data_IF_051284555343
#
_entry.id   IF_051284555343
#
_cell.length_a   1.000
_cell.length_b   1.000
_cell.length_c   1.000
_cell.angle_alpha   90.00
_cell.angle_beta   90.00
_cell.angle_gamma   90.00
#
_symmetry.space_group_name_H-M   'P 1'
#
loop_
_entity.id
_entity.type
_entity.pdbx_description
1 polymer ?
#
# COMPACT_ATOMS: atom_id res chain seq x y z
N UNK A 1 -37.56 25.60 -24.80
CA UNK A 1 -36.88 25.43 -26.09
C UNK A 1 -35.59 26.32 -25.49
N UNK A 2 -35.10 27.38 -25.63
CA UNK A 2 -33.70 27.92 -25.43
C UNK A 2 -33.25 27.83 -24.17
N UNK A 3 -33.80 27.07 -23.21
CA UNK A 3 -33.54 26.24 -21.79
C UNK A 3 -32.76 25.58 -22.09
N UNK A 4 -33.67 24.46 -22.81
CA UNK A 4 -33.05 23.34 -23.07
C UNK A 4 -31.73 23.03 -23.58
N UNK A 5 -31.58 24.00 -24.97
CA UNK A 5 -30.20 23.52 -25.69
C UNK A 5 -29.52 24.73 -24.73
N UNK A 6 -29.34 25.60 -23.80
CA UNK A 6 -28.78 26.72 -23.32
C UNK A 6 -28.20 25.15 -22.29
N UNK A 7 -29.37 24.38 -21.75
CA UNK A 7 -28.72 23.37 -20.64
C UNK A 7 -27.86 22.28 -21.13
N UNK A 8 -27.95 21.75 -22.59
CA UNK A 8 -27.20 21.06 -23.20
C UNK A 8 -25.95 21.82 -24.34
N UNK A 9 -26.41 22.60 -24.33
CA UNK A 9 -24.78 23.32 -24.78
C UNK A 9 -23.75 23.93 -23.66
N UNK A 10 -24.29 24.03 -22.42
CA UNK A 10 -23.46 23.98 -21.36
C UNK A 10 -22.77 22.64 -20.58
N UNK A 11 -23.99 21.78 -21.05
CA UNK A 11 -23.27 20.40 -20.69
C UNK A 11 -22.29 20.08 -21.94
N UNK A 12 -22.39 20.42 -23.13
CA UNK A 12 -20.63 20.08 -24.21
C UNK A 12 -19.92 20.71 -23.81
N UNK A 13 -20.02 22.54 -23.25
CA UNK A 13 -19.01 22.98 -23.49
C UNK A 13 -17.95 22.77 -21.83
N UNK A 14 -18.46 22.41 -20.59
CA UNK A 14 -18.17 21.88 -19.17
C UNK A 14 -17.21 20.09 -20.07
N UNK A 15 -16.05 20.52 -19.81
CA UNK A 15 -15.11 18.99 -20.59
C UNK A 15 -15.78 18.37 -19.28
N UNK A 16 -16.78 17.66 -19.44
CA UNK A 16 -17.81 16.74 -18.39
C UNK A 16 -15.91 15.81 -18.69
N UNK A 17 -15.83 15.45 -17.66
CA UNK A 17 -15.03 14.22 -17.37
C UNK A 17 -15.64 13.12 -17.39
N UNK A 18 -15.54 12.59 -18.40
CA UNK A 18 -15.95 11.11 -18.53
C UNK A 18 -16.09 10.24 -17.12
N UNK A 19 -17.58 9.93 -17.23
CA UNK A 19 -17.82 9.24 -15.21
C UNK A 19 -17.37 8.01 -15.32
N UNK A 20 -16.53 7.76 -16.19
CA UNK A 20 -15.39 6.32 -16.24
C UNK A 20 -14.01 6.65 -15.58
N UNK A 21 -13.65 8.17 -16.27
CA UNK A 21 -12.31 8.52 -15.81
C UNK A 21 -12.49 9.45 -14.35
N UNK A 22 -13.46 9.78 -13.94
CA UNK A 22 -13.72 10.32 -12.68
C UNK A 22 -13.48 9.70 -11.81
N UNK A 23 -14.26 8.35 -11.97
CA UNK A 23 -13.81 6.99 -11.07
C UNK A 23 -12.42 6.61 -11.20
N UNK A 24 -11.76 6.51 -12.20
CA UNK A 24 -10.57 6.26 -12.31
C UNK A 24 -9.58 6.76 -11.38
N UNK A 25 -9.84 8.07 -11.10
CA UNK A 25 -9.12 9.36 -10.83
C UNK A 25 -9.68 8.97 -9.12
N UNK A 26 -11.05 8.75 -8.54
CA UNK A 26 -10.92 8.81 -7.57
C UNK A 26 -10.44 7.85 -7.00
N UNK A 27 -10.46 6.71 -7.58
CA UNK A 27 -10.02 5.05 -7.06
C UNK A 27 -8.37 4.99 -6.74
N UNK A 28 -7.47 5.44 -7.43
CA UNK A 28 -5.97 6.27 -7.48
C UNK A 28 -5.84 7.12 -6.85
N UNK A 29 -7.26 8.49 -6.37
CA UNK A 29 -6.26 9.03 -4.95
C UNK A 29 -7.03 8.44 -3.69
N UNK A 30 -7.77 7.74 -3.96
CA UNK A 30 -8.02 6.79 -2.92
C UNK A 30 -6.95 5.63 -2.45
N UNK A 31 -6.69 4.92 -2.96
CA UNK A 31 -5.01 4.20 -3.31
C UNK A 31 -4.14 4.74 -2.28
N UNK A 32 -3.71 6.35 -3.25
CA UNK A 32 -2.43 7.00 -2.69
C UNK A 32 -2.75 7.58 -1.17
N UNK A 33 -4.10 7.96 -1.11
CA UNK A 33 -4.63 8.74 0.11
C UNK A 33 -4.12 7.29 1.38
N UNK A 34 -4.84 6.06 1.24
CA UNK A 34 -4.65 5.07 1.57
C UNK A 34 -3.03 4.62 2.37
N UNK A 35 -1.98 5.23 1.37
CA UNK A 35 -0.57 4.99 2.04
C UNK A 35 -0.21 5.83 2.65
N UNK A 36 -0.62 6.99 1.99
CA UNK A 36 -0.49 8.38 3.57
C UNK A 36 -0.73 8.04 4.57
N UNK A 37 -2.43 7.57 4.69
CA UNK A 37 -2.68 7.37 6.26
C UNK A 37 -1.52 6.08 6.72
N UNK A 38 -1.59 5.53 5.82
CA UNK A 38 -0.38 4.18 6.63
C UNK A 38 0.37 4.46 7.51
N UNK A 39 1.82 5.42 6.32
CA UNK A 39 3.04 6.35 6.62
C UNK A 39 2.23 7.23 7.91
N UNK A 40 1.35 7.71 7.61
CA UNK A 40 1.52 9.34 8.89
C UNK A 40 0.40 8.31 9.98
N UNK A 41 0.43 7.32 10.31
CA UNK A 41 -0.12 6.83 11.38
C UNK A 41 0.94 5.97 12.23
N UNK A 42 1.90 5.36 11.66
CA UNK A 42 3.24 4.83 12.18
C UNK A 42 3.97 5.90 12.89
N UNK A 43 4.23 7.17 11.79
CA UNK A 43 4.48 8.48 12.17
C UNK A 43 4.07 9.14 13.78
N UNK A 44 2.36 9.04 13.59
CA UNK A 44 1.77 9.28 14.59
C UNK A 44 1.66 8.65 15.33
N UNK A 45 1.53 7.78 15.91
CA UNK A 45 1.89 6.74 17.08
C UNK A 45 3.42 6.72 17.86
N UNK A 46 4.52 6.99 16.03
CA UNK A 46 6.09 6.96 17.00
C UNK A 46 5.82 8.54 17.43
N UNK A 47 4.93 9.33 17.30
CA UNK A 47 5.30 10.81 17.88
C UNK A 47 5.16 11.02 19.27
N UNK A 48 3.76 10.07 19.28
CA UNK A 48 2.34 10.27 20.12
C UNK A 48 3.47 9.31 21.78
N UNK A 49 4.34 8.43 21.40
CA UNK A 49 5.08 7.67 22.03
C UNK A 49 6.23 8.03 22.25
N UNK A 50 6.90 8.92 21.60
CA UNK A 50 8.33 9.94 22.00
C UNK A 50 7.94 10.81 22.74
N UNK A 51 6.80 11.52 22.55
CA UNK A 51 6.77 12.75 23.45
C UNK A 51 6.30 12.38 25.23
N UNK A 52 5.59 10.97 24.79
CA UNK A 52 4.73 10.04 26.63
C UNK A 52 6.60 9.81 26.89
N UNK A 53 7.06 9.04 26.17
CA UNK A 53 8.60 8.55 27.04
C UNK A 53 9.41 9.87 27.45
N UNK A 54 9.88 10.54 26.60
CA UNK A 54 11.00 11.53 26.80
C UNK A 54 10.62 12.54 27.54
N UNK A 55 9.00 13.34 28.01
CA UNK A 55 8.63 14.34 28.49
C UNK A 55 7.00 14.06 29.12
N UNK A 56 7.29 13.07 30.36
CA UNK A 56 6.04 12.51 31.08
C UNK A 56 5.84 13.61 31.82
N UNK A 57 5.80 14.29 32.21
CA UNK A 57 5.47 15.63 33.56
C UNK A 57 4.77 16.40 32.21
N UNK A 58 5.11 16.88 31.47
CA UNK A 58 4.44 17.97 30.61
C UNK A 58 3.35 17.16 29.61
N UNK A 59 3.21 15.52 29.73
CA UNK A 59 2.12 14.82 28.30
C UNK A 59 1.00 14.52 29.52
N UNK A 60 1.63 14.32 30.82
CA UNK A 60 0.35 13.96 32.15
C UNK A 60 -0.66 15.69 31.79
N UNK A 61 -0.02 16.58 31.39
CA UNK A 61 -0.39 18.41 31.99
C UNK A 61 -1.55 18.53 30.16
N UNK A 62 -1.16 17.77 29.28
CA UNK A 62 -1.63 17.94 27.98
C UNK A 62 -3.25 17.38 28.04
N UNK A 63 -4.33 18.45 27.60
CA UNK A 63 -5.78 18.00 27.86
C UNK A 63 -6.06 17.46 26.33
N UNK A 64 -6.88 16.33 26.03
CA UNK A 64 -7.22 15.05 25.65
C UNK A 64 -6.88 15.99 24.07
N UNK A 65 -7.55 17.08 23.51
CA UNK A 65 -7.30 17.46 22.41
C UNK A 65 -6.38 17.64 21.93
N UNK A 66 -5.25 18.22 23.02
CA UNK A 66 -4.27 17.97 22.29
C UNK A 66 -3.37 16.87 21.73
N UNK A 67 -3.66 15.54 22.88
CA UNK A 67 -3.32 14.31 22.63
C UNK A 67 -3.15 14.00 21.46
N UNK A 68 -5.36 14.27 20.93
CA UNK A 68 -5.60 13.57 19.54
C UNK A 68 -5.31 14.17 18.38
N UNK A 69 -5.00 15.78 18.71
CA UNK A 69 -4.20 16.52 17.62
C UNK A 69 -2.69 16.31 16.99
N UNK A 70 -2.02 15.66 18.23
CA UNK A 70 -0.96 15.10 17.51
C UNK A 70 -0.63 13.88 17.06
N UNK A 71 -1.74 12.80 17.18
CA UNK A 71 -1.89 11.65 16.42
C UNK A 71 -2.75 12.37 14.84
N UNK A 72 -3.42 12.60 14.78
CA UNK A 72 -4.27 13.47 13.93
C UNK A 72 -3.77 13.88 12.57
N UNK A 73 -3.34 15.43 13.52
CA UNK A 73 -2.14 16.23 12.15
C UNK A 73 -1.65 15.48 11.41
N UNK A 74 -0.54 14.54 12.15
CA UNK A 74 0.21 14.10 10.97
C UNK A 74 -0.18 12.88 9.84
N UNK A 75 -1.17 12.28 10.35
CA UNK A 75 -1.95 11.45 9.87
C UNK A 75 -2.34 12.19 8.70
N UNK A 76 -3.93 12.98 8.75
CA UNK A 76 -4.17 13.27 7.87
C UNK A 76 -3.31 14.69 7.04
N UNK A 77 -2.14 15.01 7.39
CA UNK A 77 -1.17 15.61 6.40
C UNK A 77 -0.29 14.58 5.64
N UNK A 78 0.07 13.52 6.34
CA UNK A 78 0.29 12.48 5.33
C UNK A 78 -0.80 12.03 4.24
N UNK A 79 -1.53 11.83 4.65
CA UNK A 79 -2.85 11.29 3.50
C UNK A 79 -2.80 12.38 2.58
N UNK A 80 -3.10 13.76 3.03
CA UNK A 80 -2.76 14.67 1.58
C UNK A 80 -2.35 14.92 1.03
N UNK A 81 -0.75 14.90 1.16
CA UNK A 81 0.56 15.05 0.61
C UNK A 81 0.77 13.61 -0.04
N UNK A 82 -0.20 12.65 0.17
CA UNK A 82 0.24 11.36 -1.11
C UNK A 82 -0.81 11.30 -1.78
N UNK A 83 -1.87 11.85 -1.14
CA UNK A 83 -3.12 11.97 -2.12
C UNK A 83 -3.44 13.03 -3.09
N UNK A 84 -2.45 14.56 -3.13
CA UNK A 84 -1.65 15.30 -3.83
C UNK A 84 -0.76 14.56 -5.62
N UNK A 85 0.00 13.84 -5.02
CA UNK A 85 1.19 13.65 -5.81
C UNK A 85 0.63 12.45 -6.48
N UNK A 86 -0.38 11.79 -5.70
CA UNK A 86 -1.07 10.36 -6.72
C UNK A 86 -2.18 11.29 -7.41
N UNK A 87 -2.59 12.52 -7.15
CA UNK A 87 -3.42 12.91 -8.29
C UNK A 87 -2.71 13.76 -9.46
N UNK A 88 -1.75 14.22 -9.32
CA UNK A 88 -0.33 14.73 -10.28
C UNK A 88 0.24 13.26 -11.10
N UNK A 89 0.18 12.52 -10.75
CA UNK A 89 0.95 11.08 -11.02
C UNK A 89 0.24 10.73 -11.78
N UNK A 90 -1.75 10.12 -11.38
CA UNK A 90 -2.60 9.65 -12.25
C UNK A 90 -3.08 10.67 -13.92
N UNK A 91 -2.74 11.95 -13.37
CA UNK A 91 -3.37 13.27 -14.40
C UNK A 91 -1.88 12.89 -15.60
N UNK A 92 -0.84 12.62 -15.28
CA UNK A 92 0.30 12.76 -16.00
C UNK A 92 0.55 11.31 -16.47
N UNK A 93 -0.12 10.33 -15.83
CA UNK A 93 -0.08 8.93 -16.98
C UNK A 93 -1.73 9.02 -17.92
N UNK A 94 -2.54 9.44 -17.37
CA UNK A 94 -3.55 9.65 -18.49
C UNK A 94 -3.72 10.19 -19.49
N UNK A 95 -2.49 11.46 -19.54
CA UNK A 95 -2.65 11.99 -20.54
C UNK A 95 -1.21 11.50 -21.57
N UNK A 96 -0.31 10.99 -20.52
CA UNK A 96 0.71 10.36 -21.62
C UNK A 96 0.07 9.24 -22.96
N UNK A 97 1.02 9.08 -23.88
CA UNK A 97 0.76 8.59 -25.35
C UNK A 97 0.32 7.16 -25.11
N UNK A 98 -0.75 6.66 -25.06
CA UNK A 98 -1.18 5.35 -25.36
C UNK A 98 -1.72 5.51 -23.45
N UNK A 99 -1.35 5.96 -22.74
CA UNK A 99 -2.10 6.06 -21.20
C UNK A 99 -3.26 5.48 -20.66
N UNK A 100 -4.10 6.63 -21.29
CA UNK A 100 -5.37 7.14 -20.73
C UNK A 100 -6.73 5.26 -21.22
N UNK A 101 -6.33 5.13 -22.72
CA UNK A 101 -7.61 3.67 -23.13
C UNK A 101 -6.94 2.66 -22.38
N UNK A 102 -5.23 2.31 -21.74
CA UNK A 102 -4.98 1.59 -20.65
C UNK A 102 -5.35 1.40 -19.50
N UNK A 103 -5.61 2.63 -19.15
CA UNK A 103 -6.20 2.45 -17.36
C UNK A 103 -7.61 2.12 -17.28
N UNK A 104 -7.65 2.39 -18.70
CA UNK A 104 -9.46 2.53 -18.58
C UNK A 104 -10.38 1.70 -18.75
N UNK A 105 -9.53 1.03 -19.64
CA UNK A 105 -9.50 -1.27 -19.81
C UNK A 105 -9.12 -1.40 -19.12
N UNK A 106 -7.98 -1.23 -18.19
CA UNK A 106 -7.93 -1.76 -17.10
C UNK A 106 -8.89 -1.54 -16.06
N UNK A 107 -9.39 -0.61 -15.42
CA UNK A 107 -10.56 -0.25 -14.83
C UNK A 107 -11.86 -1.29 -15.11
N UNK A 108 -12.40 -1.35 -16.13
CA UNK A 108 -13.48 -2.24 -17.01
C UNK A 108 -13.39 -3.41 -16.17
N UNK A 109 -11.99 -4.07 -16.65
CA UNK A 109 -11.23 -5.70 -16.64
C UNK A 109 -11.74 -5.58 -14.92
N UNK A 110 -10.81 -4.25 -14.23
CA UNK A 110 -11.17 -4.72 -12.78
C UNK A 110 -12.55 -4.59 -12.28
N UNK A 111 -13.37 -4.07 -12.86
CA UNK A 111 -14.79 -4.23 -12.51
C UNK A 111 -15.97 -5.33 -12.95
N UNK A 112 -15.12 -6.03 -14.16
CA UNK A 112 -15.90 -6.94 -14.20
C UNK A 112 -15.38 -8.38 -13.92
N UNK A 113 -14.16 -8.42 -13.03
CA UNK A 113 -13.41 -9.16 -12.34
C UNK A 113 -14.86 -9.89 -10.92
N UNK A 114 -14.74 -11.22 -10.63
CA UNK A 114 -15.49 -11.34 -9.29
C UNK A 114 -14.74 -11.27 -7.87
N UNK A 115 -15.22 -10.57 -6.99
CA UNK A 115 -14.76 -10.43 -5.64
C UNK A 115 -13.70 -11.39 -5.46
N UNK A 116 -13.77 -12.30 -5.60
CA UNK A 116 -12.28 -13.77 -5.23
C UNK A 116 -11.64 -13.12 -6.11
N UNK A 117 -12.11 -13.24 -7.47
CA UNK A 117 -10.88 -12.58 -8.84
C UNK A 117 -9.78 -11.70 -8.21
N UNK A 118 -10.38 -10.26 -7.63
CA UNK A 118 -9.82 -9.07 -7.26
C UNK A 118 -8.73 -9.35 -5.95
N UNK A 119 -8.96 -10.35 -5.29
CA UNK A 119 -8.67 -10.29 -3.79
C UNK A 119 -7.29 -11.24 -4.42
N UNK A 120 -7.27 -12.13 -5.18
CA UNK A 120 -6.46 -13.13 -6.10
C UNK A 120 -5.06 -12.35 -6.82
N UNK A 121 -6.39 -11.58 -7.70
CA UNK A 121 -5.08 -10.24 -7.93
C UNK A 121 -4.39 -9.37 -7.43
N UNK A 122 -4.70 -8.77 -6.41
CA UNK A 122 -4.54 -8.06 -5.12
C UNK A 122 -3.31 -8.54 -4.54
N UNK A 123 -3.24 -10.08 -4.25
CA UNK A 123 -2.20 -10.87 -4.01
C UNK A 123 -1.46 -11.32 -4.97
N UNK A 124 -1.28 -11.70 -5.67
CA UNK A 124 -0.51 -11.94 -7.20
C UNK A 124 0.28 -10.58 -6.92
N UNK A 125 -0.21 -10.06 -7.91
CA UNK A 125 0.77 -8.54 -7.97
C UNK A 125 1.33 -8.25 -6.91
N UNK A 126 1.43 -8.10 -5.49
CA UNK A 126 1.71 -7.61 -4.35
C UNK A 126 2.38 -8.81 -3.39
N UNK A 127 2.56 -10.15 -4.32
CA UNK A 127 3.24 -11.58 -3.78
C UNK A 127 4.40 -11.05 -3.06
N UNK A 128 5.70 -10.55 -3.39
CA UNK A 128 6.73 -10.16 -2.69
C UNK A 128 6.60 -9.26 -1.43
N UNK A 129 5.97 -8.57 -1.76
CA UNK A 129 5.64 -7.25 -0.67
C UNK A 129 5.11 -7.95 0.63
N UNK A 130 3.75 -8.44 0.06
CA UNK A 130 3.16 -9.73 1.23
C UNK A 130 4.05 -10.83 1.92
N UNK A 131 4.97 -11.35 0.69
CA UNK A 131 5.84 -12.39 1.86
C UNK A 131 7.12 -11.46 2.55
N UNK A 132 7.38 -10.34 1.90
CA UNK A 132 8.55 -9.96 3.33
C UNK A 132 7.59 -9.02 4.08
N UNK A 133 6.29 -8.97 4.16
CA UNK A 133 5.54 -8.57 5.34
C UNK A 133 5.15 -9.37 6.15
N UNK A 134 4.62 -10.61 5.70
CA UNK A 134 4.76 -11.66 6.77
C UNK A 134 5.71 -12.24 7.40
N UNK A 135 7.35 -11.94 6.77
CA UNK A 135 8.29 -12.22 6.96
C UNK A 135 8.95 -10.89 8.37
N UNK A 136 8.77 -10.49 8.09
CA UNK A 136 8.61 -9.13 8.82
C UNK A 136 7.87 -9.18 10.17
N UNK A 137 6.58 -9.45 9.91
CA UNK A 137 5.64 -9.88 10.91
C UNK A 137 5.50 -11.06 11.80
N UNK A 138 6.18 -11.96 11.31
CA UNK A 138 6.45 -13.37 12.09
C UNK A 138 7.80 -12.97 13.17
N UNK A 139 8.95 -11.94 12.85
CA UNK A 139 10.03 -11.83 13.65
C UNK A 139 9.03 -10.42 14.74
N UNK A 140 8.63 -9.60 14.39
CA UNK A 140 7.90 -8.81 15.50
C UNK A 140 6.91 -9.45 16.21
N UNK A 141 6.16 -9.91 15.61
CA UNK A 141 5.09 -11.15 16.61
C UNK A 141 6.01 -11.98 17.61
N UNK A 142 7.09 -12.27 17.32
CA UNK A 142 8.18 -12.91 18.25
C UNK A 142 8.64 -12.50 19.29
N UNK A 143 9.06 -10.95 18.90
CA UNK A 143 9.67 -10.47 19.60
C UNK A 143 9.00 -9.51 20.65
N UNK A 144 7.43 -8.93 20.23
CA UNK A 144 6.99 -8.96 21.31
C UNK A 144 6.13 -9.72 21.95
N UNK A 145 5.80 -11.10 21.94
CA UNK A 145 5.64 -12.16 22.39
C UNK A 145 6.46 -12.18 23.41
N UNK A 146 8.04 -12.73 23.18
CA UNK A 146 9.11 -12.39 23.68
C UNK A 146 9.15 -11.82 25.29
N UNK A 147 9.08 -10.08 24.68
CA UNK A 147 9.22 -9.40 25.48
C UNK A 147 8.05 -9.08 26.78
N UNK A 148 6.76 -9.76 26.42
CA UNK A 148 5.60 -10.29 27.06
C UNK A 148 5.49 -10.78 28.18
N UNK A 149 7.05 -11.86 27.92
CA UNK A 149 7.09 -12.84 29.07
C UNK A 149 7.62 -12.02 30.24
N UNK A 150 7.69 -12.35 31.23
CA UNK A 150 8.58 -11.24 32.22
C UNK A 150 9.21 -12.52 33.27
N UNK A 151 8.62 -13.63 33.46
CA UNK A 151 9.34 -15.00 33.67
C UNK A 151 10.76 -15.68 32.72
N UNK A 152 10.97 -14.77 31.50
CA UNK A 152 12.38 -15.21 31.22
C UNK A 152 13.43 -14.10 30.79
N UNK A 153 14.53 -15.44 31.02
CA UNK A 153 15.85 -14.43 31.72
C UNK A 153 16.16 -13.80 29.89
N UNK A 154 16.97 -12.59 30.15
CA UNK A 154 17.04 -11.83 28.88
C UNK A 154 18.02 -12.38 28.01
N UNK A 155 18.74 -13.37 28.72
CA UNK A 155 19.68 -14.81 27.70
C UNK A 155 18.88 -15.36 26.83
N UNK A 156 17.51 -16.07 27.47
CA UNK A 156 16.84 -17.08 27.04
C UNK A 156 15.90 -16.32 26.09
N UNK A 157 15.60 -14.88 25.93
CA UNK A 157 14.84 -13.88 24.72
C UNK A 157 15.33 -13.82 23.71
N UNK A 158 16.78 -13.66 24.11
CA UNK A 158 17.44 -13.16 22.89
C UNK A 158 17.88 -14.61 21.77
N UNK A 159 18.07 -15.56 22.71
CA UNK A 159 18.43 -16.93 21.64
C UNK A 159 17.01 -17.53 20.86
N UNK A 160 15.76 -17.12 21.41
CA UNK A 160 14.54 -17.70 20.91
C UNK A 160 14.05 -16.69 19.90
N UNK A 161 14.56 -15.51 20.13
CA UNK A 161 14.24 -14.64 19.05
C UNK A 161 15.35 -14.86 17.52
N UNK A 162 16.94 -15.21 17.99
CA UNK A 162 17.86 -15.37 17.43
C UNK A 162 17.12 -16.74 16.76
N UNK A 163 16.60 -17.93 16.83
CA UNK A 163 16.42 -19.06 16.63
C UNK A 163 15.10 -18.97 15.84
N UNK A 164 14.31 -18.12 16.41
CA UNK A 164 12.88 -17.85 15.28
C UNK A 164 13.21 -17.42 14.15
N UNK A 165 13.59 -16.28 13.90
CA UNK A 165 14.41 -15.53 12.83
C UNK A 165 15.10 -16.32 11.97
N UNK A 166 16.21 -17.60 12.53
CA UNK A 166 16.79 -18.13 11.40
C UNK A 166 15.83 -19.33 10.51
N UNK A 167 15.17 -19.53 11.34
CA UNK A 167 13.84 -20.26 11.17
C UNK A 167 13.12 -20.10 9.83
N UNK A 168 12.48 -18.62 10.13
CA UNK A 168 11.78 -18.02 9.36
C UNK A 168 12.32 -17.27 8.12
N UNK A 169 13.76 -16.39 8.23
CA UNK A 169 14.33 -16.80 6.79
C UNK A 169 14.55 -17.17 6.33
N UNK A 170 14.64 -18.80 6.49
CA UNK A 170 15.05 -20.20 5.42
C UNK A 170 13.86 -20.33 4.74
N UNK A 171 12.64 -20.48 5.34
CA UNK A 171 11.79 -20.86 4.92
C UNK A 171 10.78 -19.72 3.67
N UNK A 172 11.05 -18.56 4.02
CA UNK A 172 10.79 -17.11 3.48
C UNK A 172 11.39 -17.03 2.14
N UNK A 173 12.96 -17.80 2.20
CA UNK A 173 14.14 -17.37 1.16
C UNK A 173 13.52 -18.81 0.09
N UNK A 174 13.40 -20.04 1.05
CA UNK A 174 12.70 -20.94 -0.08
C UNK A 174 11.79 -20.67 -0.83
N UNK A 175 10.61 -19.77 -0.20
CA UNK A 175 9.46 -19.56 -0.91
C UNK A 175 9.64 -18.48 -1.56
N UNK A 176 10.25 -17.48 -1.56
CA UNK A 176 11.02 -16.67 -2.76
C UNK A 176 11.86 -17.52 -4.06
N UNK A 177 12.83 -18.59 -3.56
CA UNK A 177 13.75 -18.80 -4.24
C UNK A 177 12.34 -20.13 -5.60
N UNK A 178 11.36 -20.30 -4.92
CA UNK A 178 10.17 -21.17 -5.81
C UNK A 178 9.49 -19.92 -6.55
N UNK A 179 9.02 -19.32 -6.08
CA UNK A 179 8.32 -18.04 -6.78
C UNK A 179 9.41 -17.92 -7.94
N UNK A 180 10.59 -17.49 -8.04
CA UNK A 180 11.09 -16.80 -8.33
C UNK A 180 11.90 -18.16 -9.43
N UNK A 181 11.65 -19.63 -9.17
CA UNK A 181 12.20 -20.51 -10.11
C UNK A 181 10.74 -20.84 -11.15
N UNK A 182 9.36 -20.70 -10.45
CA UNK A 182 8.16 -20.66 -10.99
C UNK A 182 8.09 -19.80 -12.23
N UNK A 183 8.25 -18.42 -12.19
CA UNK A 183 8.39 -17.48 -13.11
C UNK A 183 9.72 -17.52 -14.02
N UNK A 184 10.64 -18.19 -13.62
CA UNK A 184 11.97 -18.91 -14.88
C UNK A 184 11.41 -19.63 -15.64
N UNK A 185 10.64 -20.63 -15.56
CA UNK A 185 10.19 -21.56 -15.89
C UNK A 185 8.42 -21.58 -16.58
N UNK A 186 8.14 -20.24 -16.59
CA UNK A 186 6.85 -19.86 -16.90
C UNK A 186 7.52 -19.58 -18.18
N UNK A 187 8.28 -18.59 -18.04
CA UNK A 187 9.25 -17.86 -18.78
C UNK A 187 9.95 -18.34 -19.84
N UNK A 188 10.64 -19.50 -19.27
CA UNK A 188 11.44 -20.46 -20.74
C UNK A 188 10.24 -21.41 -21.02
N UNK A 189 9.37 -21.61 -20.90
CA UNK A 189 8.66 -22.21 -22.02
C UNK A 189 7.85 -21.79 -22.86
N UNK A 190 8.16 -20.36 -22.33
CA UNK A 190 7.04 -19.54 -23.49
C UNK A 190 8.23 -18.95 -24.74
N UNK A 191 9.02 -18.93 -24.27
CA UNK A 191 10.81 -18.25 -25.17
C UNK A 191 11.31 -20.00 -25.97
N UNK A 192 11.02 -20.70 -26.11
CA UNK A 192 11.70 -21.31 -26.95
C UNK A 192 13.02 -20.73 -27.74
N UNK A 193 14.22 -20.49 -27.26
CA UNK A 193 15.22 -20.26 -27.77
C UNK A 193 15.00 -19.47 -29.27
N UNK A 194 14.95 -18.05 -29.43
CA UNK A 194 15.65 -17.58 -30.60
C UNK A 194 16.81 -17.06 -30.50
N UNK A 195 17.70 -18.47 -30.32
CA UNK A 195 19.27 -18.15 -30.05
C UNK A 195 19.70 -19.85 -31.86
N UNK A 196 19.69 -19.03 -32.85
CA UNK A 196 19.56 -20.01 -34.02
C UNK A 196 20.28 -18.81 -35.19
N UNK A 197 21.03 -18.73 -35.44
CA UNK A 197 21.94 -17.84 -36.68
C UNK A 197 22.44 -16.81 -36.00
N UNK A 198 23.52 -16.38 -36.14
CA UNK A 198 24.72 -15.47 -36.87
C UNK A 198 24.20 -14.34 -37.41
#
# INVERSE_FOLDING_TARGET
MVQFYAREAISSDMKIINREEREAHAKYLATEGAKGIFYGSILSVGLFNFIKVRYPAKFKLFSTSIKTCILILPTIGCCAFWADRGSVVFDRRMHSYGGGPKILEELRKWKAMSTYEKTVTVVKDNKYKILIGTWLGSIYGTWAYVESNKLMDATKKAATIKRVNGGSTGVFALALASCLLNERLLNGFISPKSDVNK
#
